data_IF_949336359862
#
_entry.id   IF_949336359862
#
_cell.length_a   1.000
_cell.length_b   1.000
_cell.length_c   1.000
_cell.angle_alpha   90.00
_cell.angle_beta   90.00
_cell.angle_gamma   90.00
#
_symmetry.space_group_name_H-M   'P 1'
#
loop_
_entity.id
_entity.type
_entity.pdbx_description
1 polymer ?
#
# COMPACT_ATOMS: atom_id res chain seq x y z
N UNK A 1 -38.13 -17.22 -37.95
CA UNK A 1 -37.62 -15.44 -37.27
C UNK A 1 -36.91 -16.31 -35.94
N UNK A 2 -35.37 -16.92 -36.72
CA UNK A 2 -34.54 -16.46 -36.44
C UNK A 2 -34.13 -15.77 -34.70
N UNK A 3 -32.98 -16.76 -34.10
CA UNK A 3 -32.92 -16.66 -32.72
C UNK A 3 -32.24 -15.52 -32.41
N UNK A 4 -32.49 -14.68 -31.75
CA UNK A 4 -31.42 -13.58 -30.82
C UNK A 4 -30.18 -14.40 -30.38
N UNK A 5 -28.68 -13.87 -30.95
CA UNK A 5 -27.30 -14.43 -30.18
C UNK A 5 -27.39 -13.34 -28.56
N UNK A 6 -27.01 -14.43 -28.01
CA UNK A 6 -26.15 -14.25 -26.71
C UNK A 6 -25.09 -12.66 -26.94
N UNK A 7 -25.69 -11.55 -26.18
CA UNK A 7 -24.77 -11.13 -25.80
C UNK A 7 -23.55 -10.74 -25.23
N UNK A 8 -22.32 -11.10 -26.20
CA UNK A 8 -20.78 -11.17 -25.45
C UNK A 8 -20.57 -10.22 -24.90
N UNK A 9 -20.44 -10.62 -23.43
CA UNK A 9 -19.77 -9.31 -22.26
C UNK A 9 -18.28 -9.41 -22.69
N UNK A 10 -17.54 -8.50 -23.76
CA UNK A 10 -16.82 -8.42 -24.21
C UNK A 10 -15.45 -8.27 -22.67
N UNK A 11 -14.83 -9.51 -22.54
CA UNK A 11 -13.65 -9.04 -21.41
C UNK A 11 -12.75 -7.97 -21.76
N UNK A 12 -12.89 -6.85 -20.50
CA UNK A 12 -11.97 -5.67 -21.11
C UNK A 12 -10.63 -6.47 -20.95
N UNK A 13 -9.47 -6.92 -21.78
CA UNK A 13 -8.37 -7.56 -20.89
C UNK A 13 -8.06 -6.11 -20.54
N UNK A 14 -7.85 -5.71 -18.84
CA UNK A 14 -7.02 -4.80 -18.24
C UNK A 14 -5.55 -5.18 -18.35
N UNK A 15 -4.99 -4.62 -19.62
CA UNK A 15 -3.30 -4.81 -20.40
C UNK A 15 -2.80 -3.80 -18.49
N UNK A 16 -2.12 -5.39 -18.57
CA UNK A 16 -1.29 -4.79 -16.95
C UNK A 16 0.05 -4.49 -17.57
N UNK A 17 -0.37 -2.71 -17.54
CA UNK A 17 0.85 -2.11 -18.19
C UNK A 17 1.60 -1.81 -16.80
N UNK A 18 1.99 -2.61 -15.91
CA UNK A 18 3.23 -2.23 -15.06
C UNK A 18 4.27 -2.01 -16.60
N UNK A 19 4.61 -0.36 -16.35
CA UNK A 19 5.33 0.35 -17.42
C UNK A 19 6.65 -0.35 -17.07
N UNK A 20 7.18 -0.64 -17.25
CA UNK A 20 8.65 -1.15 -17.32
C UNK A 20 9.07 0.00 -16.78
N UNK A 21 9.86 0.28 -15.92
CA UNK A 21 10.68 1.38 -14.98
C UNK A 21 11.65 0.47 -14.76
N UNK A 22 12.83 0.52 -16.13
CA UNK A 22 14.21 0.42 -15.43
C UNK A 22 14.71 1.50 -15.41
N UNK A 23 14.32 1.77 -13.64
CA UNK A 23 15.43 2.54 -12.62
C UNK A 23 15.87 1.84 -11.80
N UNK A 24 17.12 0.88 -12.08
CA UNK A 24 18.09 0.64 -11.28
C UNK A 24 18.91 1.58 -10.59
N UNK A 25 17.81 2.07 -10.02
CA UNK A 25 18.55 3.29 -8.75
C UNK A 25 18.67 2.34 -7.62
N UNK A 26 19.29 1.74 -7.31
CA UNK A 26 19.74 0.93 -6.14
C UNK A 26 19.91 1.45 -5.09
N UNK A 27 18.58 1.91 -4.29
CA UNK A 27 18.73 3.20 -3.03
C UNK A 27 19.28 1.96 -2.03
N UNK A 28 20.61 2.66 -1.84
CA UNK A 28 21.81 1.45 -1.22
C UNK A 28 21.14 1.03 0.02
N UNK A 29 20.33 1.77 0.90
CA UNK A 29 19.25 1.50 1.95
C UNK A 29 18.80 0.96 2.21
N UNK A 30 18.03 0.67 1.39
CA UNK A 30 16.67 -0.34 1.44
C UNK A 30 17.14 -1.64 1.83
N UNK A 31 16.06 -2.19 2.86
CA UNK A 31 15.98 -2.72 3.95
C UNK A 31 15.57 -4.80 3.08
N UNK A 32 16.79 -4.87 1.79
CA UNK A 32 15.62 -5.98 0.83
C UNK A 32 15.28 -7.13 1.79
N UNK A 33 13.97 -8.01 1.38
CA UNK A 33 13.09 -8.51 1.54
C UNK A 33 12.63 -8.45 2.51
N UNK A 34 12.78 -7.38 3.52
CA UNK A 34 11.56 -7.60 5.01
C UNK A 34 10.34 -7.71 4.62
N UNK A 35 9.53 -7.70 3.44
CA UNK A 35 8.31 -8.03 3.22
C UNK A 35 8.05 -9.62 3.93
N UNK A 36 9.02 -10.30 3.92
CA UNK A 36 9.17 -11.32 4.14
C UNK A 36 9.25 -11.53 5.77
N UNK A 37 10.14 -10.89 6.55
CA UNK A 37 10.28 -10.47 7.76
C UNK A 37 8.77 -9.83 8.48
N UNK A 38 8.32 -9.03 8.15
CA UNK A 38 7.01 -8.65 8.22
C UNK A 38 5.60 -9.58 8.14
N UNK A 39 5.69 -10.71 7.38
CA UNK A 39 4.95 -11.45 7.03
C UNK A 39 5.04 -12.59 7.93
N UNK A 40 5.76 -13.18 8.43
CA UNK A 40 6.49 -13.86 9.62
C UNK A 40 5.52 -13.31 11.06
N UNK A 41 5.65 -12.07 11.45
CA UNK A 41 5.03 -11.52 12.47
C UNK A 41 6.44 -11.24 13.28
N UNK A 42 7.42 -10.89 12.92
CA UNK A 42 8.89 -10.84 13.59
C UNK A 42 8.73 -9.57 13.64
N UNK A 43 8.54 -9.47 15.41
CA UNK A 43 8.49 -8.60 16.72
C UNK A 43 9.72 -7.41 16.53
N UNK A 44 9.74 -6.59 16.22
CA UNK A 44 10.85 -5.69 16.86
C UNK A 44 12.10 -5.33 15.63
N UNK A 45 11.34 -5.77 14.62
CA UNK A 45 12.16 -6.06 13.16
C UNK A 45 11.95 -4.33 12.27
N UNK A 46 13.09 -3.40 12.38
CA UNK A 46 13.08 -2.49 11.39
C UNK A 46 13.20 -2.14 10.15
N UNK A 47 12.66 -1.56 9.11
CA UNK A 47 13.22 -1.83 7.79
C UNK A 47 12.82 -0.55 7.12
N UNK A 48 13.94 -0.28 6.44
CA UNK A 48 14.29 1.12 5.83
C UNK A 48 13.43 0.32 4.28
N UNK A 49 12.20 1.46 3.74
CA UNK A 49 11.48 0.82 2.53
C UNK A 49 11.03 2.27 2.07
N UNK A 50 10.89 1.92 0.71
CA UNK A 50 10.31 3.34 0.02
C UNK A 50 8.88 3.38 -0.28
N UNK A 51 8.16 4.50 -0.17
CA UNK A 51 6.84 4.66 -0.39
C UNK A 51 6.65 5.19 -2.02
N UNK A 52 5.92 3.91 -2.80
CA UNK A 52 5.62 4.31 -3.60
C UNK A 52 4.58 5.22 -3.94
N UNK A 53 3.40 4.63 -3.22
CA UNK A 53 2.10 5.48 -3.45
C UNK A 53 1.77 5.60 -2.16
N UNK A 54 0.78 7.19 -1.92
CA UNK A 54 -0.35 7.31 -0.86
C UNK A 54 -1.49 7.42 -1.59
N UNK A 55 -2.56 6.90 -0.77
CA UNK A 55 -3.92 6.67 -1.24
C UNK A 55 -4.37 7.07 0.11
N UNK A 56 -5.65 8.16 0.28
CA UNK A 56 -6.97 8.13 0.96
C UNK A 56 -7.75 6.92 0.71
N UNK A 57 -8.31 6.13 1.64
CA UNK A 57 -8.77 5.50 1.77
C UNK A 57 -10.87 6.44 1.83
N UNK A 58 -11.17 6.20 1.53
CA UNK A 58 -13.00 6.84 1.14
C UNK A 58 -13.20 5.82 2.02
N UNK A 59 -13.88 6.30 2.68
CA UNK A 59 -15.39 5.42 3.68
C UNK A 59 -16.38 6.06 3.08
N UNK A 60 -17.58 5.08 3.15
CA UNK A 60 -18.33 5.05 2.35
C UNK A 60 -19.84 6.18 2.72
N UNK A 61 -19.54 6.89 3.92
CA UNK A 61 -20.11 7.78 4.10
C UNK A 61 -20.47 8.95 3.84
N UNK A 62 -21.64 9.31 2.49
CA UNK A 62 -21.70 9.96 1.67
C UNK A 62 -21.95 11.26 1.91
N UNK A 63 -22.15 11.81 3.50
CA UNK A 63 -22.66 13.21 4.12
C UNK A 63 -21.66 13.42 5.65
N UNK A 64 -20.64 12.27 5.57
CA UNK A 64 -20.19 13.01 6.78
C UNK A 64 -18.38 12.74 6.78
N UNK A 65 -18.03 14.14 6.58
CA UNK A 65 -16.64 14.00 6.13
C UNK A 65 -16.39 13.40 7.43
N UNK A 66 -15.30 12.08 7.25
CA UNK A 66 -14.50 10.88 8.04
C UNK A 66 -13.73 11.96 8.90
N UNK A 67 -14.18 11.98 10.49
CA UNK A 67 -13.42 12.63 11.57
C UNK A 67 -11.77 12.58 11.03
N UNK A 68 -11.67 11.14 10.79
CA UNK A 68 -10.24 10.61 10.49
C UNK A 68 -9.67 9.93 9.38
N UNK A 69 -8.82 10.93 8.38
CA UNK A 69 -8.27 10.72 6.87
C UNK A 69 -7.40 9.45 7.42
N UNK A 70 -7.94 8.19 6.80
CA UNK A 70 -6.98 6.56 6.53
C UNK A 70 -6.22 7.06 5.25
N UNK A 71 -5.09 6.38 5.37
CA UNK A 71 -4.21 5.95 3.99
C UNK A 71 -3.87 5.13 3.83
N UNK A 72 -3.76 4.65 2.56
CA UNK A 72 -3.35 3.14 2.20
C UNK A 72 -1.65 3.55 1.61
N UNK A 73 -1.01 2.91 2.19
CA UNK A 73 0.71 2.69 1.46
C UNK A 73 0.69 1.58 0.53
N UNK A 74 1.50 2.16 -0.90
CA UNK A 74 2.10 1.27 -1.48
C UNK A 74 3.75 1.17 -1.03
N UNK A 75 4.30 -0.15 -0.33
CA UNK A 75 5.61 -0.15 0.21
C UNK A 75 6.42 -0.93 -0.89
N UNK A 76 8.08 -0.24 -0.77
CA UNK A 76 8.64 -1.28 -1.77
C UNK A 76 9.91 -2.08 -1.24
N UNK A 77 10.34 -2.85 -1.01
CA UNK A 77 11.61 -3.13 -0.19
C UNK A 77 13.01 -3.08 -0.81
N UNK A 78 13.02 -3.02 -1.99
CA UNK A 78 13.87 -3.05 -3.00
C UNK A 78 13.83 -4.64 -3.80
N UNK A 79 12.82 -5.61 -3.44
CA UNK A 79 12.62 -6.62 -4.42
C UNK A 79 11.04 -7.04 -4.14
N UNK A 80 10.16 -6.44 -2.99
CA UNK A 80 8.60 -6.88 -3.13
C UNK A 80 7.96 -5.49 -2.85
N UNK A 81 6.49 -5.58 -3.10
CA UNK A 81 5.61 -4.69 -3.25
C UNK A 81 4.91 -5.23 -1.74
N UNK A 82 4.52 -4.17 -1.08
CA UNK A 82 3.63 -4.61 0.45
C UNK A 82 2.58 -3.19 -0.43
N UNK A 83 1.28 -4.07 -0.78
CA UNK A 83 0.17 -3.17 -1.19
C UNK A 83 -1.25 -2.96 -0.49
N UNK A 84 -0.68 -3.88 1.13
CA UNK A 84 -1.99 -3.85 1.81
C UNK A 84 -1.87 -3.33 3.11
N UNK A 85 -1.42 -2.18 2.83
CA UNK A 85 -0.18 -1.25 3.85
C UNK A 85 -1.13 0.07 4.19
N UNK A 86 -1.82 -0.47 5.60
CA UNK A 86 -2.13 1.39 6.36
C UNK A 86 -1.61 1.76 6.92
N UNK A 87 -1.68 3.07 7.10
CA UNK A 87 -1.05 4.37 7.73
C UNK A 87 -1.60 4.20 9.36
N UNK A 88 -1.04 4.33 10.42
CA UNK A 88 -1.16 3.93 11.52
C UNK A 88 -2.21 5.68 11.84
N UNK A 89 -3.60 5.88 12.04
CA UNK A 89 -4.01 6.99 12.66
C UNK A 89 -3.60 8.27 12.91
N UNK A 90 -3.12 7.93 14.10
CA UNK A 90 -1.97 9.26 14.54
C UNK A 90 -0.12 9.84 13.72
N UNK A 91 -0.31 8.75 12.89
CA UNK A 91 0.67 9.30 11.87
C UNK A 91 -0.12 10.16 10.66
N UNK A 92 -1.29 10.26 10.43
CA UNK A 92 -1.96 11.11 9.28
C UNK A 92 -1.29 12.27 8.85
N UNK A 93 -0.70 13.11 9.82
CA UNK A 93 -0.44 14.22 10.10
C UNK A 93 1.29 14.23 9.42
N UNK A 94 1.69 13.22 8.89
CA UNK A 94 2.64 12.89 8.28
C UNK A 94 2.95 12.89 7.31
N UNK A 95 1.28 12.86 6.24
CA UNK A 95 1.24 13.23 5.31
C UNK A 95 0.48 14.34 4.91
N UNK A 96 -0.14 15.09 5.67
CA UNK A 96 -1.05 16.10 5.93
C UNK A 96 0.27 17.56 6.00
N UNK A 97 1.37 17.22 6.04
CA UNK A 97 2.14 18.06 6.30
C UNK A 97 2.98 17.79 5.37
N UNK A 98 3.07 17.27 4.29
CA UNK A 98 3.78 16.93 3.21
C UNK A 98 5.37 16.18 3.58
N UNK A 99 5.40 15.62 4.82
CA UNK A 99 7.00 15.08 5.31
C UNK A 99 6.87 13.13 5.07
N UNK A 100 5.49 12.73 4.56
CA UNK A 100 5.82 11.83 3.94
C UNK A 100 4.53 11.73 2.72
N UNK A 101 5.46 11.46 1.68
CA UNK A 101 4.99 11.73 0.50
C UNK A 101 5.52 10.48 -1.07
N UNK A 102 4.63 10.63 -1.75
CA UNK A 102 4.92 9.47 -2.78
C UNK A 102 6.68 9.18 -2.77
N UNK A 103 7.38 8.87 -3.09
CA UNK A 103 8.41 8.17 -3.50
C UNK A 103 9.46 8.28 -1.96
N UNK A 104 9.13 8.27 -0.78
CA UNK A 104 9.85 8.62 0.20
C UNK A 104 10.57 7.63 0.30
N UNK A 105 11.69 7.77 1.23
CA UNK A 105 11.93 6.46 1.94
C UNK A 105 11.94 6.91 3.14
N UNK A 106 11.51 5.77 4.18
CA UNK A 106 11.43 5.60 5.68
C UNK A 106 11.50 4.69 6.14
N UNK A 107 11.80 4.64 7.54
CA UNK A 107 12.29 3.51 8.09
C UNK A 107 10.66 2.92 8.71
N UNK A 108 10.23 2.15 9.27
CA UNK A 108 9.63 1.31 9.23
C UNK A 108 9.78 0.55 10.54
N UNK A 109 9.14 1.31 12.07
CA UNK A 109 10.14 0.32 13.26
C UNK A 109 9.02 -0.43 13.09
N UNK A 110 7.86 -0.83 13.40
CA UNK A 110 7.09 -2.14 13.45
C UNK A 110 5.63 -1.87 12.45
N UNK A 111 5.25 -3.06 12.14
CA UNK A 111 4.55 -3.16 11.09
C UNK A 111 3.18 -4.40 12.15
N UNK A 112 2.05 -4.01 12.37
CA UNK A 112 1.26 -4.82 13.14
C UNK A 112 0.31 -5.67 11.82
N UNK A 113 -0.02 -6.51 11.85
CA UNK A 113 -0.85 -7.61 10.82
C UNK A 113 -2.27 -7.37 11.99
N UNK A 114 -3.12 -7.29 11.22
CA UNK A 114 -4.24 -6.66 11.63
C UNK A 114 -5.63 -7.63 11.09
N UNK A 115 -5.93 -9.03 12.01
CA UNK A 115 -7.17 -9.82 11.66
C UNK A 115 -8.53 -9.50 11.07
N UNK A 116 -8.71 -7.61 11.44
CA UNK A 116 -10.00 -7.50 12.17
C UNK A 116 -10.90 -7.22 10.95
N UNK A 117 -10.09 -7.16 9.88
CA UNK A 117 -11.03 -7.31 8.41
C UNK A 117 -11.10 -8.63 7.72
N UNK A 118 -11.82 -8.88 6.74
CA UNK A 118 -11.92 -10.35 6.08
C UNK A 118 -11.05 -10.19 5.20
N UNK A 119 -10.14 -9.43 5.12
CA UNK A 119 -8.95 -9.28 3.49
C UNK A 119 -7.51 -8.87 4.86
N UNK A 120 -7.30 -9.44 5.90
CA UNK A 120 -5.72 -9.44 6.18
C UNK A 120 -5.34 -7.83 5.61
N UNK A 121 -5.77 -6.70 5.90
CA UNK A 121 -5.01 -5.46 6.14
C UNK A 121 -3.77 -5.21 7.30
N UNK A 122 -2.97 -4.61 7.19
CA UNK A 122 -1.72 -4.59 7.89
C UNK A 122 -1.22 -3.01 7.82
N UNK A 123 -1.11 -2.73 9.34
CA UNK A 123 -1.34 -0.93 9.96
C UNK A 123 0.08 -1.05 9.97
N UNK A 124 1.02 0.14 9.78
CA UNK A 124 2.20 0.49 9.78
C UNK A 124 2.57 1.57 10.83
N UNK A 125 3.41 1.67 11.45
CA UNK A 125 3.86 2.59 12.13
C UNK A 125 5.43 2.81 12.26
N UNK A 126 5.54 4.30 11.74
CA UNK A 126 6.97 4.85 11.67
C UNK A 126 7.22 5.88 12.69
N UNK A 127 8.37 5.78 13.14
CA UNK A 127 8.79 6.91 14.17
C UNK A 127 9.81 7.81 13.45
#
# INVERSE_FOLDING_TARGET
EVDEPLAAKKHKKIHNQYCSFAMCEIFPNLTIGSRYDYMKGRKGYSAILQVLEIRLIKTKEPDSEPTEKRYRLILYDGKHFMSSCVLGINMSGLVKNDILKNNSIARVNSMDVCNAVTHGERYIKFI
#
